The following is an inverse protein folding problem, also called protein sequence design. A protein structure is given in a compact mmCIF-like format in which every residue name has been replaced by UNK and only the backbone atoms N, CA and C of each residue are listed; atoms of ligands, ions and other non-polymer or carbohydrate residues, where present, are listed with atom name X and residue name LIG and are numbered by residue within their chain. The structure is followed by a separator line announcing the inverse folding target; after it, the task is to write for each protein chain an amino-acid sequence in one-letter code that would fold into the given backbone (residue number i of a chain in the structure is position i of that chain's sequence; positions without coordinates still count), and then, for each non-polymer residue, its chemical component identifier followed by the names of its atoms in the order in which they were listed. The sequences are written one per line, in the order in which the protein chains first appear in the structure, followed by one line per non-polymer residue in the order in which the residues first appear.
data_IF_685448297842
#
_entry.id   IF_685448297842
#
_cell.length_a   1.000
_cell.length_b   1.000
_cell.length_c   1.000
_cell.angle_alpha   90.00
_cell.angle_beta   90.00
_cell.angle_gamma   90.00
#
_symmetry.space_group_name_H-M   'P 1'
#
loop_
_entity.id
_entity.type
_entity.pdbx_description
1 polymer ?
#
# COMPACT_ATOMS: atom_id res chain seq x y z
N UNK A 1 -6.37 10.43 16.14
CA UNK A 1 -5.66 12.30 15.18
C UNK A 1 -7.07 11.66 14.30
N UNK A 2 -6.64 11.08 12.64
CA UNK A 2 -8.22 10.96 11.90
C UNK A 2 -9.34 10.08 12.15
N UNK A 3 -8.75 9.07 12.49
CA UNK A 3 -9.66 8.16 12.87
C UNK A 3 -10.77 8.35 13.94
N UNK A 4 -10.24 9.47 15.01
CA UNK A 4 -10.85 9.84 16.02
C UNK A 4 -11.88 11.02 16.07
N UNK A 5 -11.86 11.17 14.90
CA UNK A 5 -12.71 12.86 14.39
C UNK A 5 -11.39 14.10 14.59
N UNK A 6 -10.32 13.98 15.61
CA UNK A 6 -9.50 14.59 16.00
C UNK A 6 -8.47 15.52 15.44
N UNK A 7 -8.51 15.52 13.73
CA UNK A 7 -7.44 16.34 13.19
C UNK A 7 -8.06 15.56 11.30
N UNK A 8 -6.60 15.97 10.68
CA UNK A 8 -6.22 15.65 8.85
C UNK A 8 -5.08 14.89 8.64
N UNK A 9 -5.33 13.87 8.29
CA UNK A 9 -3.71 13.21 7.90
C UNK A 9 -3.82 13.19 6.08
N UNK A 10 -2.30 12.92 5.51
CA UNK A 10 -2.23 12.60 4.72
C UNK A 10 -2.22 11.07 4.80
N UNK A 11 -2.57 10.41 3.68
CA UNK A 11 -2.07 8.72 3.52
C UNK A 11 -2.17 8.32 2.23
N UNK A 12 -1.56 6.60 2.04
CA UNK A 12 -1.65 6.30 0.87
C UNK A 12 -3.07 5.87 0.96
N UNK A 13 -3.95 5.84 -0.41
CA UNK A 13 -5.17 6.18 -0.85
C UNK A 13 -5.35 4.67 -1.11
N UNK A 14 -4.20 3.69 -1.16
CA UNK A 14 -4.52 2.13 -1.62
C UNK A 14 -5.14 1.72 -0.05
N UNK A 15 -4.23 2.13 1.10
CA UNK A 15 -4.25 1.73 2.12
C UNK A 15 -5.35 1.91 2.95
N UNK A 16 -6.07 3.39 2.43
CA UNK A 16 -7.44 3.86 3.13
C UNK A 16 -8.73 3.59 2.56
N UNK A 17 -8.37 3.12 0.93
CA UNK A 17 -9.75 3.18 0.22
C UNK A 17 -11.09 2.26 0.84
N UNK A 18 -10.76 1.36 1.84
CA UNK A 18 -12.12 0.72 2.49
C UNK A 18 -12.78 1.39 3.54
N UNK A 19 -11.69 2.42 4.38
CA UNK A 19 -12.06 3.89 5.40
C UNK A 19 -13.24 4.52 4.18
N UNK A 20 -12.57 5.05 3.35
CA UNK A 20 -13.27 5.75 2.87
C UNK A 20 -14.81 5.52 1.81
N UNK A 21 -14.29 4.23 1.56
CA UNK A 21 -15.56 3.47 1.47
C UNK A 21 -16.71 3.34 2.07
N UNK A 22 -16.41 2.80 3.26
CA UNK A 22 -17.26 2.56 4.72
C UNK A 22 -17.65 4.00 5.53
N UNK A 23 -17.14 5.38 5.00
CA UNK A 23 -17.45 6.40 5.54
C UNK A 23 -16.70 6.84 6.65
N UNK A 24 -15.76 6.03 6.87
CA UNK A 24 -15.21 6.37 8.30
C UNK A 24 -14.22 7.23 8.20
N UNK A 25 -13.52 7.62 6.59
CA UNK A 25 -12.80 8.29 6.61
C UNK A 25 -13.85 9.37 5.75
N UNK A 26 -13.46 10.34 5.29
CA UNK A 26 -13.92 11.35 4.14
C UNK A 26 -12.68 12.20 3.69
N UNK A 27 -12.62 12.30 1.99
CA UNK A 27 -11.25 12.85 1.65
C UNK A 27 -11.89 14.50 1.21
N UNK A 28 -10.65 15.12 1.96
CA UNK A 28 -10.90 16.42 2.01
C UNK A 28 -10.43 16.90 0.78
N UNK A 29 -9.70 16.57 -0.30
CA UNK A 29 -9.29 17.87 -1.15
C UNK A 29 -8.92 16.85 -2.11
N UNK A 30 -9.53 16.86 -3.79
CA UNK A 30 -9.40 15.67 -4.66
C UNK A 30 -7.87 15.66 -5.15
N UNK A 31 -6.80 16.58 -4.58
CA UNK A 31 -6.25 16.72 -5.37
C UNK A 31 -4.72 15.59 -4.56
N UNK A 32 -4.17 14.73 -4.69
CA UNK A 32 -2.83 13.89 -4.06
C UNK A 32 -1.98 13.95 -5.27
N UNK A 33 -0.81 13.36 -4.43
CA UNK A 33 0.55 13.59 -5.05
C UNK A 33 0.85 12.19 -5.60
N UNK A 34 0.94 12.21 -7.06
CA UNK A 34 1.63 10.38 -7.21
C UNK A 34 2.94 10.63 -6.88
N UNK A 35 3.22 9.47 -5.60
CA UNK A 35 4.28 8.90 -4.99
C UNK A 35 4.45 7.93 -5.99
N UNK A 36 5.93 8.12 -6.70
CA UNK A 36 6.24 6.75 -7.09
C UNK A 36 6.91 5.57 -6.06
N UNK A 37 6.16 5.37 -5.21
CA UNK A 37 6.65 4.94 -4.07
C UNK A 37 6.07 3.32 -3.84
N UNK A 38 7.40 2.40 -4.25
CA UNK A 38 7.21 1.29 -4.59
C UNK A 38 6.88 0.67 -3.09
N UNK A 39 6.41 -0.33 -3.08
CA UNK A 39 6.09 -0.95 -1.75
C UNK A 39 7.34 -2.36 -1.96
N UNK A 40 8.70 -2.91 -1.18
CA UNK A 40 9.36 -3.07 -1.47
C UNK A 40 9.09 -4.61 -0.88
N UNK A 41 9.58 -6.01 -1.34
CA UNK A 41 9.66 -6.84 -0.74
C UNK A 41 11.05 -6.96 -0.44
N UNK A 42 11.46 -6.94 0.97
CA UNK A 42 12.48 -7.32 1.35
C UNK A 42 12.62 -8.38 1.83
N UNK A 43 14.13 -9.06 1.44
CA UNK A 43 14.51 -10.41 2.52
C UNK A 43 15.74 -10.44 2.41
N UNK A 44 16.66 -11.06 3.24
CA UNK A 44 18.18 -10.80 3.72
C UNK A 44 18.71 -11.64 2.26
N UNK A 45 20.12 -10.97 2.44
CA UNK A 45 20.82 -11.14 1.16
C UNK A 45 21.79 -12.27 1.19
N UNK A 46 21.10 -12.90 0.47
CA UNK A 46 21.95 -14.90 0.47
C UNK A 46 22.85 -14.97 -0.68
N UNK A 47 23.68 -15.82 -0.93
CA UNK A 47 24.53 -16.57 -1.96
C UNK A 47 23.29 -17.04 -2.96
N UNK A 48 22.12 -17.61 -2.04
CA UNK A 48 21.10 -18.34 -2.81
C UNK A 48 20.05 -18.01 -2.12
N UNK A 49 19.33 -16.99 -2.91
CA UNK A 49 17.81 -17.12 -2.39
C UNK A 49 16.97 -18.17 -2.22
N UNK A 50 16.47 -18.09 -1.23
CA UNK A 50 14.95 -18.64 -0.83
C UNK A 50 14.21 -18.87 -2.41
N UNK A 51 13.66 -19.98 -2.73
CA UNK A 51 13.22 -19.98 -4.41
C UNK A 51 11.75 -19.76 -3.59
N UNK A 52 11.66 -20.14 -2.52
CA UNK A 52 9.94 -20.05 -2.12
C UNK A 52 9.79 -18.54 -1.88
N UNK A 53 10.80 -17.54 -1.25
CA UNK A 53 10.77 -16.14 -1.51
C UNK A 53 10.55 -15.06 -2.50
N UNK A 54 11.56 -16.36 -3.97
CA UNK A 54 11.00 -15.51 -4.88
C UNK A 54 10.07 -16.03 -5.60
N UNK A 55 9.40 -17.09 -5.55
CA UNK A 55 8.12 -17.26 -6.11
C UNK A 55 7.13 -16.15 -5.37
N UNK A 56 7.25 -16.09 -4.58
CA UNK A 56 6.22 -15.67 -3.63
C UNK A 56 6.00 -14.06 -4.13
N UNK A 57 7.43 -13.45 -4.36
CA UNK A 57 7.62 -11.88 -4.77
C UNK A 57 7.29 -11.72 -6.28
N UNK A 58 7.15 -12.72 -7.03
CA UNK A 58 6.95 -12.86 -8.39
C UNK A 58 5.38 -12.80 -8.41
N UNK A 59 4.98 -13.44 -7.69
CA UNK A 59 3.36 -14.01 -7.77
C UNK A 59 2.67 -13.12 -6.93
N UNK A 60 2.96 -12.14 -6.33
CA UNK A 60 2.52 -11.22 -5.72
C UNK A 60 2.63 -9.94 -6.74
N UNK A 61 3.61 -9.81 -7.66
CA UNK A 61 3.97 -8.31 -8.16
C UNK A 61 2.69 -8.93 -9.12
N UNK A 62 2.32 -10.16 -9.97
CA UNK A 62 1.58 -10.31 -11.17
C UNK A 62 0.28 -9.94 -10.29
N UNK A 63 -0.04 -10.56 -9.21
CA UNK A 63 -1.51 -10.36 -8.66
C UNK A 63 -1.56 -8.86 -9.08
N UNK A 64 -1.22 -8.07 -8.13
CA UNK A 64 -0.86 -6.69 -8.10
C UNK A 64 -0.91 -5.97 -9.69
N UNK A 65 -0.66 -6.85 -10.58
CA UNK A 65 -0.65 -5.92 -12.26
C UNK A 65 -1.69 -6.27 -12.48
N UNK A 66 -2.85 -7.59 -11.98
CA UNK A 66 -3.93 -7.84 -12.63
C UNK A 66 -4.95 -7.31 -11.76
N UNK A 67 -4.91 -6.41 -11.02
CA UNK A 67 -6.12 -5.70 -10.50
C UNK A 67 -6.18 -4.20 -10.89
#
# INVERSE_FOLDING_TARGET
MAFSGHGVALGDKRLLQDDLNSGRLVQLHPHGLEGNDAMYVVFPKAPTPDPRVILFAEWLRDDLANE
#
